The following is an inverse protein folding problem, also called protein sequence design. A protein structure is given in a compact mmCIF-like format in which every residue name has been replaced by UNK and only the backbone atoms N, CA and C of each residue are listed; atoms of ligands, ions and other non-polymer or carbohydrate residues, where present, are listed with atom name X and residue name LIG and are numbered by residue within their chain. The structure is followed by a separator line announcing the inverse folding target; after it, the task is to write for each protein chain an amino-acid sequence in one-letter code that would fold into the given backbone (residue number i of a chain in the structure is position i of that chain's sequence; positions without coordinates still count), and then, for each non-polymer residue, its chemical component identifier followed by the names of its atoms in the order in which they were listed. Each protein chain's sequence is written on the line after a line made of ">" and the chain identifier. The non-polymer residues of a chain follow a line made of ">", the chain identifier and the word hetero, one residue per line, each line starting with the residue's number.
data_IF_166274795110
#
_entry.id   IF_166274795110
#
_cell.length_a   1.000
_cell.length_b   1.000
_cell.length_c   1.000
_cell.angle_alpha   90.00
_cell.angle_beta   90.00
_cell.angle_gamma   90.00
#
_symmetry.space_group_name_H-M   'P 1'
#
loop_
_entity.id
_entity.type
_entity.pdbx_description
1 polymer ?
#
# COMPACT_ATOMS: atom_id res chain seq x y z
N UNK A 1 -17.43 25.49 14.46
CA UNK A 1 -16.71 25.50 13.92
C UNK A 1 -15.32 25.94 14.29
N UNK A 2 -14.27 25.55 14.04
CA UNK A 2 -12.90 26.99 14.50
C UNK A 2 -12.37 26.72 12.97
N UNK A 3 -11.94 27.96 12.71
CA UNK A 3 -10.79 27.82 11.46
C UNK A 3 -9.87 29.21 11.87
N UNK A 4 -8.74 29.11 11.37
CA UNK A 4 -7.55 29.25 11.35
C UNK A 4 -6.92 29.99 10.21
N UNK A 5 -6.62 30.48 9.56
CA UNK A 5 -6.29 31.46 8.68
C UNK A 5 -5.13 32.24 8.87
N UNK A 6 -4.18 32.07 8.77
CA UNK A 6 -2.61 32.41 9.19
C UNK A 6 -1.71 32.37 8.23
N UNK A 7 -0.46 32.75 8.48
CA UNK A 7 0.64 32.28 8.01
C UNK A 7 1.26 31.19 7.80
N UNK A 8 1.32 30.89 9.20
CA UNK A 8 1.88 29.64 9.41
C UNK A 8 1.12 28.95 10.92
N UNK A 9 1.10 27.84 11.57
CA UNK A 9 0.53 27.54 12.84
C UNK A 9 1.69 26.41 13.61
N UNK A 10 1.86 26.92 14.30
CA UNK A 10 3.16 26.31 15.36
C UNK A 10 1.80 25.47 16.60
N UNK A 11 1.63 24.45 16.94
CA UNK A 11 0.71 23.88 17.46
C UNK A 11 1.86 22.67 18.43
N UNK A 12 3.21 22.79 18.50
CA UNK A 12 4.01 21.74 18.95
C UNK A 12 3.43 21.91 20.59
N UNK A 13 2.82 20.38 21.29
CA UNK A 13 2.84 19.81 22.13
C UNK A 13 1.38 20.87 22.52
N UNK A 14 0.41 21.50 21.36
CA UNK A 14 -0.41 22.55 21.88
C UNK A 14 -1.52 21.50 21.48
N UNK A 15 -2.88 22.11 21.63
CA UNK A 15 -4.03 21.66 21.53
C UNK A 15 -5.38 22.87 20.43
N UNK A 16 -5.52 22.18 19.76
CA UNK A 16 -6.69 23.13 18.37
C UNK A 16 -7.40 22.12 18.81
N UNK A 17 -8.90 22.06 18.73
CA UNK A 17 -10.21 21.28 18.92
C UNK A 17 -11.83 22.26 18.60
N UNK A 18 -12.02 21.56 17.80
CA UNK A 18 -13.59 22.04 17.27
C UNK A 18 -14.58 21.16 17.93
N UNK A 19 -15.54 21.05 19.02
CA UNK A 19 -16.29 20.53 19.87
C UNK A 19 -17.33 20.71 19.38
N UNK A 20 -18.24 19.44 20.00
CA UNK A 20 -19.82 20.01 19.99
C UNK A 20 -19.97 19.70 18.13
N UNK A 21 -20.02 18.73 17.22
CA UNK A 21 -19.96 18.64 16.48
C UNK A 21 -19.46 19.68 15.28
N UNK A 22 -18.56 20.28 15.88
CA UNK A 22 -17.80 21.15 15.32
C UNK A 22 -16.36 20.84 14.32
N UNK A 23 -16.55 21.17 13.04
CA UNK A 23 -15.34 21.04 12.09
C UNK A 23 -13.93 22.23 12.35
N UNK A 24 -13.10 21.29 12.18
CA UNK A 24 -11.76 22.14 11.78
C UNK A 24 -11.28 22.54 10.68
N UNK A 25 -11.10 24.13 10.35
CA UNK A 25 -10.64 24.70 9.51
C UNK A 25 -9.13 25.42 9.81
N UNK A 26 -7.88 24.30 8.86
CA UNK A 26 -6.41 25.12 9.18
C UNK A 26 -5.93 25.63 7.76
N UNK A 27 -5.92 26.61 7.55
CA UNK A 27 -5.52 27.45 6.32
C UNK A 27 -4.13 27.67 6.28
N UNK A 28 -3.05 27.68 5.46
CA UNK A 28 -1.75 28.54 5.88
C UNK A 28 -1.00 28.40 4.83
N UNK A 29 -0.10 29.58 4.51
CA UNK A 29 0.72 29.88 3.44
C UNK A 29 2.13 29.29 3.42
N UNK A 30 2.53 29.43 4.49
CA UNK A 30 3.26 28.55 5.20
C UNK A 30 3.42 26.86 5.60
N UNK A 31 3.56 26.77 6.55
CA UNK A 31 3.87 25.50 7.43
C UNK A 31 2.60 25.24 8.15
N UNK A 32 2.35 24.19 8.59
CA UNK A 32 1.76 23.31 9.79
C UNK A 32 2.60 22.51 10.69
N UNK A 33 3.17 23.28 12.11
CA UNK A 33 4.05 22.58 12.72
C UNK A 33 2.74 21.59 13.92
N UNK A 34 2.45 20.25 13.95
CA UNK A 34 1.51 20.20 14.96
C UNK A 34 3.12 18.72 15.54
N UNK A 35 3.71 19.14 15.80
CA UNK A 35 4.65 18.06 16.69
C UNK A 35 4.29 17.78 18.33
N UNK A 36 3.91 16.56 18.26
CA UNK A 36 3.52 16.17 19.77
C UNK A 36 2.06 17.26 19.98
N UNK A 37 1.66 17.96 18.78
CA UNK A 37 0.45 18.63 19.29
C UNK A 37 -0.77 17.63 19.05
N UNK A 38 -2.22 18.19 19.26
CA UNK A 38 -3.50 18.06 18.72
C UNK A 38 -4.47 18.48 17.69
N UNK A 39 -4.43 18.70 16.91
CA UNK A 39 -5.41 19.24 15.91
C UNK A 39 -6.94 18.26 16.11
N UNK A 40 -7.77 18.86 16.50
CA UNK A 40 -9.05 17.83 16.88
C UNK A 40 -10.37 18.45 16.73
N UNK A 41 -11.09 17.83 15.75
CA UNK A 41 -12.35 18.29 15.15
C UNK A 41 -13.30 16.95 15.72
N UNK A 42 -14.86 17.59 16.00
CA UNK A 42 -15.62 16.47 16.23
C UNK A 42 -16.56 16.22 14.85
N UNK A 43 -16.04 16.60 13.85
CA UNK A 43 -17.02 16.21 12.47
C UNK A 43 -15.60 16.85 11.67
N UNK A 44 -15.55 17.20 10.51
CA UNK A 44 -14.82 17.34 9.75
C UNK A 44 -13.39 18.10 10.14
N UNK A 45 -12.07 17.71 9.33
CA UNK A 45 -10.77 18.78 9.35
C UNK A 45 -10.73 18.45 8.18
N UNK A 46 -10.02 20.03 7.93
CA UNK A 46 -9.91 20.65 6.70
C UNK A 46 -8.01 21.05 6.92
N UNK A 47 -7.34 20.48 6.46
CA UNK A 47 -5.60 20.92 6.52
C UNK A 47 -5.26 21.60 5.10
N UNK A 48 -4.86 23.13 4.71
CA UNK A 48 -4.77 23.31 3.51
C UNK A 48 -3.08 24.39 3.82
N UNK A 49 -1.96 23.46 3.39
CA UNK A 49 -0.82 23.95 4.10
C UNK A 49 0.42 24.11 3.21
N UNK A 50 1.42 24.70 3.06
CA UNK A 50 2.34 24.24 2.55
C UNK A 50 3.45 22.69 2.72
N UNK A 51 3.70 22.59 3.92
CA UNK A 51 3.80 21.53 4.45
C UNK A 51 3.00 21.52 5.75
N UNK A 52 3.00 20.01 6.44
CA UNK A 52 2.68 19.86 7.67
C UNK A 52 3.59 18.43 8.73
N UNK A 53 3.87 19.00 9.58
CA UNK A 53 4.72 18.09 10.75
C UNK A 53 3.67 17.78 12.16
N UNK A 54 3.52 16.96 11.90
CA UNK A 54 2.54 15.44 12.50
C UNK A 54 3.51 15.08 13.40
N UNK A 55 4.76 14.50 13.89
CA UNK A 55 5.51 13.77 14.22
C UNK A 55 5.32 13.74 15.60
N UNK A 56 4.81 12.28 15.98
CA UNK A 56 4.43 12.42 17.84
C UNK A 56 2.70 12.81 18.11
N UNK A 57 2.04 13.68 16.94
CA UNK A 57 1.36 14.36 17.04
C UNK A 57 -0.23 13.72 16.69
N UNK A 58 -1.44 14.39 16.93
CA UNK A 58 -2.14 13.13 16.39
C UNK A 58 -3.21 14.87 15.74
N UNK A 59 -4.22 14.19 14.45
CA UNK A 59 -4.93 14.98 13.91
C UNK A 59 -5.84 13.60 13.95
N UNK A 60 -7.22 14.48 14.29
CA UNK A 60 -8.38 13.72 14.57
C UNK A 60 -9.36 14.14 13.92
N UNK A 61 -10.55 13.55 13.06
CA UNK A 61 -12.19 14.10 12.54
C UNK A 61 -12.84 13.12 12.80
N UNK A 62 -13.55 13.16 14.57
CA UNK A 62 -13.99 11.72 15.00
C UNK A 62 -15.23 11.70 14.52
N UNK A 63 -16.18 12.07 14.00
CA UNK A 63 -17.31 11.68 13.36
C UNK A 63 -17.68 11.82 11.87
N UNK A 64 -16.27 12.21 11.17
CA UNK A 64 -16.12 13.14 10.18
C UNK A 64 -15.15 12.36 9.04
N UNK A 65 -15.21 13.31 7.95
CA UNK A 65 -14.20 13.17 7.14
C UNK A 65 -13.07 13.91 7.25
N UNK A 66 -12.25 13.45 6.39
CA UNK A 66 -10.72 14.10 6.58
C UNK A 66 -10.07 14.76 5.45
N UNK A 67 -9.77 15.81 5.20
CA UNK A 67 -8.63 16.21 4.03
C UNK A 67 -7.06 17.13 4.28
N UNK A 68 -6.02 16.48 4.05
CA UNK A 68 -5.28 16.83 4.24
C UNK A 68 -4.31 17.66 2.86
N UNK A 69 -4.27 19.20 2.28
CA UNK A 69 -3.27 19.37 1.34
C UNK A 69 -2.92 20.04 1.59
N UNK A 70 -1.23 19.49 1.12
CA UNK A 70 0.06 20.05 1.07
C UNK A 70 0.72 20.40 -0.28
N UNK A 71 1.91 21.54 -0.38
CA UNK A 71 1.93 21.34 -1.60
C UNK A 71 3.50 20.41 -1.73
N UNK A 72 4.51 20.31 -0.47
CA UNK A 72 5.32 19.99 -0.02
C UNK A 72 5.15 18.62 0.27
N UNK A 73 5.94 18.23 1.89
CA UNK A 73 5.95 16.99 2.55
C UNK A 73 4.38 17.06 3.60
N UNK A 74 4.15 15.89 3.60
CA UNK A 74 3.69 15.58 5.40
C UNK A 74 4.38 14.54 6.00
N UNK A 75 4.72 15.09 7.04
CA UNK A 75 5.08 13.80 8.08
C UNK A 75 4.52 14.01 9.12
N UNK A 76 4.87 12.11 9.37
CA UNK A 76 3.84 11.59 10.44
C UNK A 76 4.14 10.36 11.37
N UNK A 77 5.71 11.19 11.12
CA UNK A 77 6.48 9.99 11.75
C UNK A 77 6.50 9.70 13.24
N UNK A 78 5.97 8.53 13.66
CA UNK A 78 5.70 8.06 14.87
C UNK A 78 4.01 8.54 15.34
N UNK A 79 3.65 9.52 14.52
CA UNK A 79 2.51 10.17 14.53
C UNK A 79 0.82 9.38 14.57
N UNK A 80 -0.56 9.83 14.59
CA UNK A 80 -1.19 9.45 14.03
C UNK A 80 -2.20 10.72 13.29
N UNK A 81 -2.71 9.96 12.44
CA UNK A 81 -3.63 10.78 11.59
C UNK A 81 -5.06 9.46 11.30
N UNK A 82 -5.97 10.11 11.68
CA UNK A 82 -7.42 9.17 12.14
C UNK A 82 -8.81 10.15 11.66
N UNK A 83 -9.43 9.30 10.93
CA UNK A 83 -11.04 9.94 10.11
C UNK A 83 -12.01 9.04 10.85
N UNK A 84 -12.90 9.05 11.45
CA UNK A 84 -14.50 7.82 11.56
C UNK A 84 -14.57 7.87 10.03
N UNK A 85 -14.74 8.93 8.96
CA UNK A 85 -15.26 8.86 7.65
C UNK A 85 -13.97 8.76 6.68
N UNK A 86 -14.03 8.97 5.40
CA UNK A 86 -12.92 9.21 4.62
C UNK A 86 -11.93 9.99 5.03
N UNK A 87 -10.42 10.14 4.71
CA UNK A 87 -9.67 10.74 4.61
C UNK A 87 -8.75 10.69 3.83
N UNK A 88 -9.00 12.04 2.74
CA UNK A 88 -8.01 12.06 1.72
C UNK A 88 -6.57 13.52 2.12
N UNK A 89 -5.70 12.39 1.54
CA UNK A 89 -4.26 13.12 1.52
C UNK A 89 -3.91 13.56 0.34
N UNK A 90 -3.43 14.56 -0.05
CA UNK A 90 -3.09 15.45 -1.50
C UNK A 90 -1.40 15.78 -0.85
N UNK A 91 -0.45 15.25 -1.44
CA UNK A 91 0.60 16.14 -0.80
C UNK A 91 2.26 15.86 -1.81
N UNK A 92 3.14 16.48 -1.99
CA UNK A 92 4.52 16.21 -2.50
C UNK A 92 4.91 14.85 -1.67
N UNK A 93 5.18 14.67 -0.71
CA UNK A 93 5.46 13.20 -0.22
C UNK A 93 4.80 12.88 0.77
N UNK A 94 4.55 11.70 1.82
CA UNK A 94 4.13 11.04 2.96
C UNK A 94 5.57 10.51 3.38
N UNK A 95 5.48 10.71 4.93
CA UNK A 95 6.35 10.14 5.59
C UNK A 95 5.53 9.94 6.62
N UNK A 96 5.49 8.48 6.70
CA UNK A 96 5.11 7.53 7.57
C UNK A 96 5.34 6.75 8.61
N UNK A 97 6.85 7.08 8.36
CA UNK A 97 7.73 6.09 9.26
C UNK A 97 7.48 5.96 10.98
N UNK A 98 7.24 4.29 11.02
CA UNK A 98 6.57 4.16 12.54
C UNK A 98 5.12 4.80 12.68
N UNK A 99 4.27 5.36 11.78
CA UNK A 99 2.96 6.34 12.38
C UNK A 99 1.89 5.54 12.17
N UNK A 100 0.89 6.00 12.06
CA UNK A 100 -0.44 5.31 11.87
C UNK A 100 -1.54 6.27 10.90
N UNK A 101 -2.41 5.87 10.23
CA UNK A 101 -2.75 6.91 9.40
C UNK A 101 -4.72 5.48 9.26
N UNK A 102 -4.98 5.59 9.83
CA UNK A 102 -6.24 5.43 9.65
C UNK A 102 -7.98 5.78 9.53
N UNK A 103 -8.52 5.04 8.41
CA UNK A 103 -10.09 6.07 8.20
C UNK A 103 -11.31 5.15 7.85
N UNK A 104 -12.41 5.23 7.35
CA UNK A 104 -13.49 4.45 6.86
C UNK A 104 -12.92 4.17 5.46
N UNK A 105 -12.32 5.42 4.50
CA UNK A 105 -11.76 5.04 3.39
C UNK A 105 -10.67 5.71 3.27
N UNK A 106 -9.58 5.51 2.46
CA UNK A 106 -8.06 6.52 2.48
C UNK A 106 -7.59 6.46 1.36
N UNK A 107 -7.55 7.37 0.80
CA UNK A 107 -6.90 7.97 -0.64
C UNK A 107 -5.92 8.93 -0.23
N UNK A 108 -4.61 8.38 -0.83
CA UNK A 108 -3.42 9.20 -0.36
C UNK A 108 -2.70 9.42 -1.70
N UNK A 109 -2.69 10.71 -2.60
CA UNK A 109 -2.12 11.17 -3.35
C UNK A 109 -1.01 12.00 -3.46
N UNK A 110 -0.10 11.53 -4.47
CA UNK A 110 1.49 11.75 -4.04
C UNK A 110 1.99 12.69 -5.19
N UNK A 111 2.81 13.52 -5.32
CA UNK A 111 3.56 13.63 -6.71
C UNK A 111 5.02 12.84 -6.84
N UNK A 112 5.60 12.65 -5.14
CA UNK A 112 6.66 11.73 -4.61
C UNK A 112 6.66 10.90 -4.24
N UNK A 113 7.46 10.72 -3.19
CA UNK A 113 7.09 9.26 -2.23
C UNK A 113 6.84 9.09 -1.12
N UNK A 114 6.29 7.34 -0.72
CA UNK A 114 5.33 7.25 0.19
C UNK A 114 6.16 6.63 1.20
N UNK A 115 7.02 6.63 2.54
CA UNK A 115 8.06 6.37 3.33
C UNK A 115 6.64 5.81 4.15
N UNK A 116 5.96 4.37 4.36
CA UNK A 116 5.47 3.73 5.38
C UNK A 116 6.02 2.39 6.28
N UNK A 117 7.71 2.54 6.30
CA UNK A 117 8.57 1.80 6.90
C UNK A 117 8.03 2.00 7.88
N UNK A 118 7.75 0.45 8.86
CA UNK A 118 7.35 0.40 9.93
C UNK A 118 5.95 1.02 10.13
N UNK A 119 5.30 1.62 9.19
CA UNK A 119 4.36 2.28 9.76
C UNK A 119 3.20 1.44 9.06
N UNK A 120 1.55 1.85 9.42
CA UNK A 120 0.71 1.68 9.18
C UNK A 120 -0.73 2.10 8.52
N UNK A 121 -1.17 2.06 7.02
CA UNK A 121 -1.92 2.38 6.47
C UNK A 121 -3.60 1.46 6.62
N UNK A 122 -4.22 2.04 7.12
CA UNK A 122 -5.70 1.19 7.41
C UNK A 122 -6.96 1.41 6.97
N UNK A 123 -7.61 1.08 6.21
CA UNK A 123 -8.91 1.46 5.75
C UNK A 123 -10.15 0.57 6.09
N UNK A 124 -11.28 0.30 6.59
CA UNK A 124 -12.06 -0.03 6.69
C UNK A 124 -13.23 0.09 5.76
N UNK A 125 -12.94 0.19 4.38
CA UNK A 125 -13.21 0.07 3.40
C UNK A 125 -12.12 0.19 2.24
N UNK A 126 -12.05 0.98 0.93
CA UNK A 126 -11.29 1.24 0.08
C UNK A 126 -10.28 2.19 0.24
N UNK A 127 -8.90 1.33 0.10
CA UNK A 127 -7.69 2.47 -0.19
C UNK A 127 -7.64 2.47 -1.14
N UNK A 128 -6.35 3.15 -1.49
CA UNK A 128 -5.65 4.29 -2.67
C UNK A 128 -4.29 4.82 -2.52
N UNK A 129 -3.57 3.96 -2.71
CA UNK A 129 -2.39 5.00 -2.86
C UNK A 129 -1.56 4.96 -4.40
N UNK A 130 -1.74 6.80 -4.48
CA UNK A 130 -0.60 6.62 -5.74
C UNK A 130 0.39 7.96 -5.37
N UNK A 131 1.51 7.56 -6.68
CA UNK A 131 2.52 8.16 -6.25
C UNK A 131 3.98 7.76 -7.40
N UNK A 132 5.01 8.67 -7.30
CA UNK A 132 6.21 7.91 -7.62
C UNK A 132 6.88 6.63 -7.17
N UNK A 133 6.63 6.40 -5.78
CA UNK A 133 7.47 4.80 -5.00
C UNK A 133 6.93 4.68 -3.60
N UNK A 134 6.61 3.45 -3.00
CA UNK A 134 6.02 3.47 -2.07
C UNK A 134 6.94 1.88 -1.23
N UNK A 135 7.22 3.34 0.20
CA UNK A 135 8.16 1.82 0.75
C UNK A 135 7.05 1.03 1.97
N UNK A 136 6.87 0.12 2.14
CA UNK A 136 6.25 -0.17 3.38
C UNK A 136 7.03 -1.63 4.11
N UNK A 137 8.36 -1.59 3.75
CA UNK A 137 9.09 -2.41 4.38
C UNK A 137 8.67 -2.62 6.19
N UNK A 138 8.54 -3.92 6.67
CA UNK A 138 8.54 -4.29 8.00
C UNK A 138 7.10 -3.08 8.34
N UNK A 139 6.38 -2.74 7.32
CA UNK A 139 4.62 -1.97 7.52
C UNK A 139 3.96 -2.81 7.28
N UNK A 140 2.73 -2.28 7.21
CA UNK A 140 1.22 -2.48 7.25
C UNK A 140 0.30 -1.42 6.47
N UNK A 141 -0.04 -2.36 5.11
CA UNK A 141 -1.43 -1.47 4.18
C UNK A 141 -2.50 -2.53 4.55
N UNK A 142 -3.46 -2.23 4.47
CA UNK A 142 -4.85 -3.22 5.12
C UNK A 142 -5.66 -2.41 4.65
N UNK A 143 -6.95 -3.09 3.95
CA UNK A 143 -8.07 -2.33 3.26
C UNK A 143 -9.41 -3.53 3.62
N UNK A 144 -10.39 -3.22 3.93
CA UNK A 144 -11.71 -4.32 4.07
C UNK A 144 -12.29 -4.27 3.34
N UNK A 145 -12.30 -3.42 2.02
CA UNK A 145 -12.77 -3.53 0.47
C UNK A 145 -11.42 -3.46 -0.27
N UNK A 146 -11.37 -3.01 -1.35
CA UNK A 146 -10.45 -2.63 -2.37
C UNK A 146 -9.47 -2.41 -2.53
N UNK A 147 -8.61 -1.99 -2.95
CA UNK A 147 -6.73 -1.69 -2.61
C UNK A 147 -6.31 -1.66 -4.18
N UNK A 148 -6.36 -0.38 -4.10
CA UNK A 148 -4.91 0.11 -5.08
C UNK A 148 -3.72 0.58 -5.47
N UNK A 149 -2.76 0.21 -5.15
CA UNK A 149 -1.80 0.79 -5.21
C UNK A 149 -0.67 1.18 -6.49
N UNK A 150 -0.57 2.14 -6.80
CA UNK A 150 0.05 2.89 -8.51
C UNK A 150 1.36 3.79 -8.14
N UNK A 151 2.08 3.02 -7.95
CA UNK A 151 3.36 3.92 -8.53
C UNK A 151 4.16 3.97 -9.99
N UNK A 152 3.10 3.97 -10.91
CA UNK A 152 3.60 3.92 -12.41
C UNK A 152 4.84 3.06 -12.54
N UNK A 153 5.71 3.44 -12.82
CA UNK A 153 7.22 2.95 -13.47
C UNK A 153 8.27 2.77 -12.14
N UNK A 154 7.84 3.00 -11.47
CA UNK A 154 8.85 3.10 -10.24
C UNK A 154 8.51 1.82 -8.56
N UNK A 155 8.92 2.22 -7.90
CA UNK A 155 9.60 0.86 -6.70
C UNK A 155 8.31 0.80 -5.49
N UNK A 156 7.45 -0.01 -5.58
CA UNK A 156 7.06 -0.38 -4.36
C UNK A 156 8.09 -1.48 -3.52
N UNK A 157 7.61 -1.24 -2.32
CA UNK A 157 8.82 -2.28 -1.65
C UNK A 157 8.39 -2.96 -0.24
N UNK A 158 7.63 -3.78 -0.12
CA UNK A 158 6.80 -4.53 0.91
C UNK A 158 7.72 -5.94 1.56
N UNK A 159 9.37 -4.90 2.03
CA UNK A 159 10.08 -6.57 2.38
C UNK A 159 9.68 -6.85 3.84
N UNK A 160 10.01 -7.94 4.19
CA UNK A 160 10.06 -8.26 5.60
C UNK A 160 8.94 -8.38 6.47
N UNK A 161 7.58 -8.22 5.34
CA UNK A 161 6.41 -7.96 6.26
C UNK A 161 5.54 -9.62 6.32
N UNK A 162 6.51 -10.70 5.96
CA UNK A 162 5.82 -12.00 5.98
C UNK A 162 5.10 -12.32 7.67
N UNK A 163 5.88 -12.03 8.72
CA UNK A 163 5.19 -12.30 9.86
C UNK A 163 4.52 -10.72 10.62
N UNK A 164 4.36 -10.00 9.97
CA UNK A 164 3.71 -8.67 10.42
C UNK A 164 2.21 -8.38 9.47
N UNK A 165 2.26 -8.78 8.61
CA UNK A 165 0.64 -8.39 7.70
C UNK A 165 0.75 -8.19 6.51
N UNK A 166 2.04 -6.89 6.38
CA UNK A 166 1.94 -6.35 5.28
C UNK A 166 1.16 -5.96 4.41
N UNK A 167 0.76 -6.67 3.01
CA UNK A 167 -0.05 -5.53 2.29
C UNK A 167 -1.13 -6.83 1.83
N UNK A 168 -2.89 -6.27 2.12
CA UNK A 168 -3.86 -7.18 2.51
C UNK A 168 -5.03 -6.25 1.89
N UNK A 169 -5.83 -6.88 1.05
CA UNK A 169 -7.22 -6.48 0.85
C UNK A 169 -8.14 -7.14 1.51
N UNK A 170 -9.58 -7.16 1.87
CA UNK A 170 -10.39 -7.82 1.82
C UNK A 170 -11.70 -7.97 0.61
N UNK A 171 -11.08 -7.24 -0.40
CA UNK A 171 -11.70 -6.90 -1.61
C UNK A 171 -10.46 -7.38 -2.51
N UNK A 172 -10.48 -6.83 -3.77
CA UNK A 172 -9.63 -6.73 -5.16
C UNK A 172 -8.25 -6.01 -4.45
N UNK A 173 -7.07 -6.78 -5.24
CA UNK A 173 -6.02 -5.94 -5.06
C UNK A 173 -5.23 -6.04 -6.24
N UNK A 174 -5.22 -4.42 -6.68
CA UNK A 174 -4.52 -4.21 -7.77
C UNK A 174 -3.21 -3.40 -7.24
N UNK A 175 -2.15 -3.68 -8.18
CA UNK A 175 -0.91 -3.01 -8.09
C UNK A 175 -0.74 -3.01 -9.38
N UNK A 176 0.31 -1.60 -9.45
CA UNK A 176 0.88 -1.00 -10.40
C UNK A 176 2.43 -0.66 -10.01
N UNK A 177 3.29 -1.35 -10.50
CA UNK A 177 4.71 -0.85 -10.41
C UNK A 177 5.83 -0.87 -11.50
N UNK A 178 6.80 -0.26 -11.63
CA UNK A 178 8.07 -0.67 -12.46
C UNK A 178 8.76 -1.94 -12.14
N UNK A 179 9.25 -1.46 -10.31
CA UNK A 179 9.48 -2.62 -9.57
C UNK A 179 8.77 -3.12 -8.76
N UNK A 180 8.27 -4.43 -8.01
CA UNK A 180 8.05 -4.53 -6.93
C UNK A 180 8.61 -5.81 -6.34
N UNK A 181 8.99 -4.93 -4.97
CA UNK A 181 10.18 -6.17 -4.50
C UNK A 181 9.33 -6.71 -3.17
N UNK A 182 8.98 -7.86 -2.87
CA UNK A 182 8.17 -8.47 -2.04
C UNK A 182 9.36 -9.39 -1.09
N UNK A 183 10.39 -9.34 -1.00
CA UNK A 183 11.09 -10.27 -0.39
C UNK A 183 10.87 -10.85 0.83
N UNK A 184 10.94 -11.88 1.03
CA UNK A 184 10.20 -12.16 2.85
C UNK A 184 9.10 -11.32 3.17
N UNK A 185 8.33 -11.13 2.15
CA UNK A 185 6.81 -10.56 2.07
C UNK A 185 5.71 -11.24 2.29
N UNK A 186 4.80 -10.45 2.67
CA UNK A 186 3.55 -10.89 2.37
C UNK A 186 2.30 -10.07 1.80
N UNK A 187 1.54 -10.54 0.51
CA UNK A 187 1.24 -9.74 -0.07
C UNK A 187 -0.17 -10.88 -0.45
N UNK A 188 -1.43 -9.93 -0.22
CA UNK A 188 -2.47 -11.16 -0.21
C UNK A 188 -4.49 -10.14 -0.38
N UNK A 189 -5.09 -10.85 -1.50
CA UNK A 189 -5.96 -10.55 -1.08
C UNK A 189 -7.26 -11.74 -1.50
N UNK A 190 -8.23 -11.13 -0.43
CA UNK A 190 -9.56 -12.08 -0.77
C UNK A 190 -10.39 -12.61 -1.56
N UNK A 191 -10.02 -11.31 -2.39
CA UNK A 191 -11.09 -11.61 -4.07
C UNK A 191 -9.64 -11.60 -5.16
N UNK A 192 -10.02 -10.98 -6.57
CA UNK A 192 -8.71 -11.42 -7.46
C UNK A 192 -7.41 -10.09 -6.82
N UNK A 193 -6.41 -10.69 -7.32
CA UNK A 193 -5.16 -10.05 -7.21
C UNK A 193 -4.69 -10.24 -8.85
N UNK A 194 -4.19 -8.46 -8.92
CA UNK A 194 -4.06 -8.20 -10.14
C UNK A 194 -2.42 -7.31 -10.08
N UNK A 195 -1.57 -8.01 -10.43
CA UNK A 195 0.20 -7.21 -10.28
C UNK A 195 -0.03 -6.55 -11.91
N UNK A 196 0.53 -5.71 -12.05
CA UNK A 196 1.73 -5.27 -13.45
C UNK A 196 2.75 -4.35 -13.50
N UNK A 197 4.16 -5.29 -13.09
CA UNK A 197 5.27 -4.68 -13.14
C UNK A 197 6.52 -5.17 -14.13
N UNK A 198 7.23 -4.32 -13.90
CA UNK A 198 8.03 -4.24 -14.95
C UNK A 198 9.86 -5.79 -14.36
N UNK A 199 9.59 -5.34 -13.03
CA UNK A 199 10.11 -7.23 -12.09
C UNK A 199 9.52 -7.08 -10.88
N UNK A 200 8.75 -8.49 -11.24
CA UNK A 200 8.40 -8.78 -9.67
C UNK A 200 9.44 -9.88 -8.77
N UNK A 201 10.13 -9.44 -7.73
CA UNK A 201 10.89 -10.17 -6.51
C UNK A 201 10.15 -10.38 -5.42
N UNK A 202 9.42 -11.93 -5.53
CA UNK A 202 9.44 -12.83 -4.47
C UNK A 202 9.60 -13.50 -4.22
N UNK A 203 11.44 -13.47 -3.44
CA UNK A 203 12.18 -14.07 -3.35
C UNK A 203 12.00 -14.79 -1.67
N UNK A 204 11.30 -15.97 -1.35
CA UNK A 204 11.12 -15.95 -0.25
C UNK A 204 10.09 -15.46 0.46
N UNK A 205 8.81 -14.87 -0.47
CA UNK A 205 7.71 -13.96 -0.06
C UNK A 205 6.99 -14.54 -0.26
N UNK A 206 5.54 -14.45 0.08
CA UNK A 206 3.94 -14.92 -0.92
C UNK A 206 3.37 -13.91 -1.15
N UNK A 207 2.79 -14.15 -2.56
CA UNK A 207 1.61 -13.56 -2.70
C UNK A 207 0.19 -14.23 -2.82
N UNK A 208 -0.59 -14.38 -2.41
CA UNK A 208 -1.89 -14.86 -2.62
C UNK A 208 -3.09 -13.90 -2.94
N UNK A 209 -4.23 -14.87 -3.57
CA UNK A 209 -5.12 -14.54 -3.68
C UNK A 209 -6.36 -15.68 -2.97
N UNK A 210 -7.36 -15.35 -2.53
CA UNK A 210 -8.47 -16.12 -2.31
C UNK A 210 -9.41 -16.61 -3.92
N UNK A 211 -9.22 -15.77 -4.65
CA UNK A 211 -9.69 -16.19 -6.07
C UNK A 211 -8.63 -16.29 -7.30
N UNK A 212 -8.88 -15.64 -8.07
CA UNK A 212 -7.97 -15.36 -8.94
C UNK A 212 -6.43 -14.46 -8.91
N UNK A 213 -5.40 -15.17 -9.12
CA UNK A 213 -4.07 -14.14 -9.52
C UNK A 213 -3.91 -14.24 -10.77
N UNK A 214 -3.45 -12.88 -11.49
CA UNK A 214 -2.90 -12.42 -12.54
C UNK A 214 -2.22 -11.61 -12.50
N UNK A 215 -1.05 -11.98 -12.66
CA UNK A 215 0.88 -11.42 -13.08
C UNK A 215 1.22 -10.96 -14.45
N UNK A 216 1.78 -9.99 -14.69
CA UNK A 216 2.65 -9.41 -15.77
C UNK A 216 3.59 -8.88 -15.43
N UNK A 217 4.13 -9.40 -15.57
CA UNK A 217 5.95 -9.29 -15.22
C UNK A 217 6.94 -9.53 -16.38
N UNK A 218 7.62 -8.62 -16.64
CA UNK A 218 8.90 -8.45 -17.07
C UNK A 218 9.90 -9.46 -16.95
N UNK A 219 10.20 -9.77 -15.76
CA UNK A 219 11.11 -10.35 -14.91
C UNK A 219 10.42 -10.90 -13.71
N UNK A 220 10.04 -12.29 -13.46
CA UNK A 220 9.77 -12.70 -11.81
C UNK A 220 10.59 -13.56 -11.15
N UNK A 221 10.86 -13.00 -10.24
CA UNK A 221 11.63 -13.98 -8.79
C UNK A 221 11.05 -14.65 -7.95
N UNK A 222 11.05 -15.95 -7.77
CA UNK A 222 10.09 -16.22 -7.39
C UNK A 222 11.06 -17.24 -6.57
N UNK A 223 12.37 -17.48 -6.74
CA UNK A 223 13.18 -18.78 -5.70
C UNK A 223 12.50 -18.41 -4.07
N UNK A 224 12.31 -20.01 -3.35
CA UNK A 224 11.86 -19.88 -2.26
C UNK A 224 10.45 -19.40 -1.79
N UNK A 225 9.95 -18.56 -2.77
CA UNK A 225 9.08 -18.00 -2.96
C UNK A 225 7.27 -18.89 -2.85
N UNK A 226 6.25 -18.50 -2.65
CA UNK A 226 5.16 -18.23 -3.19
C UNK A 226 4.15 -18.09 -4.28
N UNK A 227 3.52 -18.19 -4.50
CA UNK A 227 2.24 -17.67 -5.78
C UNK A 227 1.39 -18.58 -5.22
N UNK A 228 0.37 -18.04 -4.69
CA UNK A 228 -1.11 -18.87 -4.67
C UNK A 228 -1.95 -18.30 -5.48
N UNK A 229 -2.82 -19.05 -6.00
CA UNK A 229 -4.57 -18.33 -6.52
C UNK A 229 -5.66 -20.06 -5.82
N UNK A 230 -6.31 -19.21 -5.14
CA UNK A 230 -7.46 -20.22 -4.53
C UNK A 230 -8.64 -20.50 -6.48
N UNK A 231 -8.39 -19.72 -7.37
CA UNK A 231 -9.26 -20.26 -7.98
C UNK A 231 -8.30 -20.01 -9.44
N UNK A 232 -8.30 -19.67 -10.34
CA UNK A 232 -6.98 -19.31 -11.19
C UNK A 232 -5.82 -18.56 -11.24
N UNK A 233 -5.13 -19.01 -12.22
CA UNK A 233 -3.45 -18.11 -12.16
C UNK A 233 -3.22 -17.86 -13.17
N UNK A 234 -2.91 -17.01 -13.66
CA UNK A 234 -2.58 -16.60 -15.19
C UNK A 234 -1.23 -15.79 -14.85
N UNK A 235 -0.51 -16.24 -15.39
CA UNK A 235 1.07 -15.38 -15.93
C UNK A 235 1.52 -15.15 -17.00
N UNK A 236 1.82 -14.02 -17.06
CA UNK A 236 1.93 -13.10 -18.49
C UNK A 236 3.17 -12.60 -18.22
N UNK A 237 4.39 -12.72 -19.37
CA UNK A 237 4.93 -11.95 -18.99
C UNK A 237 6.95 -12.56 -19.81
N UNK A 238 7.72 -12.20 -19.52
CA UNK A 238 8.97 -12.35 -19.70
C UNK A 238 9.96 -13.76 -18.75
N UNK A 239 10.97 -13.52 -18.04
CA UNK A 239 10.97 -14.61 -17.60
C UNK A 239 10.93 -15.24 -16.19
N UNK A 240 10.41 -16.10 -15.95
CA UNK A 240 10.16 -16.62 -14.51
C UNK A 240 11.39 -17.44 -13.94
N UNK A 241 11.61 -17.42 -12.57
CA UNK A 241 12.43 -17.96 -11.99
C UNK A 241 11.90 -18.62 -10.98
N UNK A 242 11.39 -19.99 -10.48
CA UNK A 242 10.98 -20.42 -9.52
C UNK A 242 11.65 -21.65 -8.66
N UNK A 243 12.68 -21.91 -8.94
CA UNK A 243 13.67 -22.49 -8.13
C UNK A 243 13.50 -22.83 -6.86
N UNK A 244 13.16 -24.06 -6.02
CA UNK A 244 12.64 -24.12 -4.60
C UNK A 244 11.16 -23.49 -4.37
N UNK A 245 10.58 -22.83 -5.29
CA UNK A 245 9.58 -22.08 -5.47
C UNK A 245 8.11 -23.22 -5.62
N UNK A 246 7.22 -21.85 -5.18
CA UNK A 246 5.54 -22.99 -5.53
C UNK A 246 4.62 -22.04 -6.62
N UNK A 247 4.23 -22.43 -7.46
CA UNK A 247 3.23 -21.73 -8.02
C UNK A 247 1.88 -22.71 -7.61
N UNK A 248 1.08 -22.20 -7.78
CA UNK A 248 -0.46 -23.05 -7.38
C UNK A 248 -1.09 -22.78 -7.36
N UNK A 249 -2.39 -23.14 -8.35
CA UNK A 249 -3.69 -22.66 -8.97
C UNK A 249 -4.77 -23.71 -7.92
N UNK A 250 -5.58 -23.30 -7.66
CA UNK A 250 -6.92 -23.71 -7.40
C UNK A 250 -8.22 -24.29 -8.33
N UNK A 251 -7.58 -24.30 -9.28
CA UNK A 251 -8.83 -24.37 -10.40
C UNK A 251 -7.21 -24.90 -11.96
N UNK A 252 -7.28 -23.83 -12.40
CA UNK A 252 -6.42 -23.69 -13.92
C UNK A 252 -4.98 -22.72 -13.87
N UNK A 253 -3.91 -23.17 -14.34
CA UNK A 253 -2.52 -22.59 -14.27
C UNK A 253 -2.48 -22.32 -15.89
N UNK A 254 -2.82 -21.13 -16.44
CA UNK A 254 -2.23 -20.36 -17.47
C UNK A 254 -0.92 -19.60 -17.35
N UNK A 255 0.55 -20.41 -18.23
CA UNK A 255 1.17 -19.31 -18.51
C UNK A 255 2.18 -19.42 -19.49
N UNK A 256 2.19 -18.00 -20.10
CA UNK A 256 2.38 -17.29 -21.38
C UNK A 256 4.10 -16.60 -20.97
N UNK A 257 5.28 -17.55 -21.21
CA UNK A 257 6.43 -16.82 -20.46
C UNK A 257 7.65 -17.16 -21.42
N UNK A 258 8.39 -16.42 -21.21
CA UNK A 258 9.39 -16.31 -22.56
C UNK A 258 10.46 -17.89 -21.93
N UNK A 259 10.93 -17.85 -20.45
CA UNK A 259 11.42 -18.54 -19.83
C UNK A 259 10.72 -19.14 -18.34
N UNK A 260 11.02 -20.54 -18.32
CA UNK A 260 10.17 -21.15 -17.16
C UNK A 260 11.49 -21.89 -16.38
N UNK A 261 12.33 -21.29 -15.11
CA UNK A 261 13.28 -21.80 -14.44
C UNK A 261 12.65 -22.51 -13.67
N UNK A 262 12.51 -23.79 -13.06
CA UNK A 262 11.36 -24.42 -11.93
C UNK A 262 12.29 -25.75 -11.50
N UNK A 263 13.43 -25.65 -11.35
CA UNK A 263 14.72 -26.55 -10.94
C UNK A 263 14.01 -26.73 -9.30
N UNK A 264 13.84 -27.80 -8.35
CA UNK A 264 13.01 -28.19 -7.87
C UNK A 264 12.02 -27.63 -6.90
N UNK A 265 11.32 -26.84 -7.91
CA UNK A 265 10.11 -26.01 -7.89
C UNK A 265 8.78 -26.94 -8.03
N UNK A 266 7.78 -26.33 -7.47
CA UNK A 266 6.64 -27.28 -7.68
C UNK A 266 5.54 -26.19 -8.69
N UNK A 267 4.80 -26.75 -9.85
CA UNK A 267 3.96 -26.16 -10.10
C UNK A 267 2.94 -26.81 -10.70
N UNK A 268 1.97 -26.33 -9.82
CA UNK A 268 0.82 -27.54 -9.65
C UNK A 268 -0.97 -26.93 -9.94
N UNK A 269 -1.66 -27.45 -9.83
CA UNK A 269 -3.05 -26.63 -10.34
C UNK A 269 -4.25 -27.70 -10.23
N UNK A 270 -5.47 -27.64 -9.40
CA UNK A 270 -5.96 -28.67 -9.48
C UNK A 270 -7.04 -28.90 -10.57
N UNK A 271 -6.91 -28.18 -11.46
CA UNK A 271 -7.42 -27.89 -12.75
C UNK A 271 -6.55 -28.10 -13.99
N UNK A 272 -6.91 -28.00 -14.90
CA UNK A 272 -5.73 -27.58 -16.33
C UNK A 272 -4.76 -26.72 -15.81
N UNK A 273 -3.63 -27.28 -16.18
CA UNK A 273 -2.40 -26.44 -16.02
C UNK A 273 -1.91 -26.13 -17.63
N UNK A 274 -1.80 -25.18 -18.39
CA UNK A 274 -1.26 -24.73 -19.66
C UNK A 274 0.37 -23.89 -19.54
N UNK A 275 1.35 -24.69 -20.01
CA UNK A 275 2.50 -23.78 -20.08
C UNK A 275 2.72 -23.20 -21.69
N UNK A 276 2.43 -22.09 -22.05
CA UNK A 276 3.34 -21.82 -23.43
C UNK A 276 4.49 -20.72 -23.03
N UNK A 277 5.58 -21.87 -23.08
CA UNK A 277 7.07 -21.22 -22.85
C UNK A 277 7.87 -21.58 -23.63
N UNK A 278 8.66 -20.53 -24.08
CA UNK A 278 10.03 -21.05 -24.97
C UNK A 278 10.89 -22.02 -24.35
N UNK A 279 11.08 -21.70 -23.60
CA UNK A 279 12.24 -22.47 -22.97
C UNK A 279 11.72 -22.96 -20.98
N UNK A 280 11.43 -24.17 -21.05
CA UNK A 280 11.01 -25.25 -19.79
C UNK A 280 12.13 -25.54 -19.05
N UNK A 281 12.79 -25.35 -17.70
CA UNK A 281 13.71 -26.22 -17.20
C UNK A 281 12.98 -26.46 -15.51
N UNK A 282 13.32 -27.84 -15.53
CA UNK A 282 12.59 -28.61 -14.32
C UNK A 282 13.68 -29.78 -13.90
N UNK A 283 14.97 -29.74 -14.09
CA UNK A 283 15.42 -30.39 -13.32
C UNK A 283 15.91 -30.26 -11.85
N UNK A 284 15.84 -31.90 -11.45
CA UNK A 284 15.76 -32.09 -9.82
C UNK A 284 14.71 -33.04 -8.93
#
# INVERSE_FOLDING_TARGET
>A
AVRLDALSLDNRKGKVQAAQSGSLQVKTTGAVDNQQGRLLASSDILINTQALNNDNGLISAAAGTGRIKTQQSVSNTEGRMESAGRLDISAGSLNNHQGTVVSDGLSVTLDGALDNTSGRLLSQKTLSVSGSELVSDDGLIQSVSDMTLDVQDGILSNRNTKTRGGISSAGTLTVRAGMLNNQQGFMAGQKDMTLNTGTLDNRQGVLGSQASLQISSGTLMNQKGALKAGTDMLLSGGDVSNQEGTLAAGRDLNAHLNVLENQQGTVVSNGNSRLDVTRFDNQG
#
